data_IF_621991801513
#
_entry.id   IF_621991801513
#
_cell.length_a   1.000
_cell.length_b   1.000
_cell.length_c   1.000
_cell.angle_alpha   90.00
_cell.angle_beta   90.00
_cell.angle_gamma   90.00
#
_symmetry.space_group_name_H-M   'P 1'
#
loop_
_entity.id
_entity.type
_entity.pdbx_description
1 polymer ?
#
# COMPACT_ATOMS: atom_id res chain seq x y z
N UNK A 1 0.22 -0.13 23.89
CA UNK A 1 -0.98 0.74 24.66
C UNK A 1 -1.63 1.43 23.16
N UNK A 2 -0.87 2.13 21.90
CA UNK A 2 -1.66 2.51 20.77
C UNK A 2 -2.76 1.56 19.74
N UNK A 3 -2.74 0.47 19.85
CA UNK A 3 -2.91 -0.80 19.50
C UNK A 3 -4.27 -0.26 20.56
N UNK A 4 -3.87 -0.57 21.85
CA UNK A 4 -4.79 -0.60 22.89
C UNK A 4 -6.25 1.00 22.75
N UNK A 5 -5.45 2.19 22.97
CA UNK A 5 -6.45 3.10 22.33
C UNK A 5 -7.75 3.05 21.13
N UNK A 6 -6.60 2.04 19.79
CA UNK A 6 -7.34 2.07 18.51
C UNK A 6 -8.42 1.13 19.26
N UNK A 7 -8.76 0.07 20.18
CA UNK A 7 -9.17 -1.09 20.15
C UNK A 7 -10.86 -0.45 21.12
N UNK A 8 -10.03 0.88 21.82
CA UNK A 8 -11.40 1.48 23.24
C UNK A 8 -12.24 2.27 22.13
N UNK A 9 -11.61 3.28 20.97
CA UNK A 9 -12.52 4.06 19.80
C UNK A 9 -13.47 3.02 19.08
N UNK A 10 -12.86 1.56 18.64
CA UNK A 10 -13.94 0.71 18.23
C UNK A 10 -14.86 0.11 19.11
N UNK A 11 -14.57 -0.12 20.39
CA UNK A 11 -15.17 -0.74 21.17
C UNK A 11 -14.34 -1.86 22.07
N UNK A 12 -14.03 -2.49 21.26
CA UNK A 12 -13.14 -4.33 21.85
C UNK A 12 -12.01 -3.94 21.13
N UNK A 13 -11.23 -4.85 21.63
CA UNK A 13 -10.52 -5.82 20.65
C UNK A 13 -11.03 -6.72 19.69
N UNK A 14 -11.89 -7.29 19.76
CA UNK A 14 -12.50 -8.42 18.82
C UNK A 14 -13.13 -7.51 17.42
N UNK A 15 -13.24 -5.80 17.79
CA UNK A 15 -13.95 -5.32 16.52
C UNK A 15 -12.75 -5.12 15.82
N UNK A 16 -11.39 -5.33 16.10
CA UNK A 16 -10.08 -5.04 15.42
C UNK A 16 -10.08 -6.12 14.37
N UNK A 17 -10.41 -7.62 14.70
CA UNK A 17 -10.47 -8.57 13.78
C UNK A 17 -11.05 -8.50 12.49
N UNK A 18 -10.28 -8.73 11.40
CA UNK A 18 -10.76 -8.56 9.77
C UNK A 18 -10.49 -7.26 9.64
N UNK A 19 -9.97 -6.61 9.74
CA UNK A 19 -9.81 -4.83 9.28
C UNK A 19 -8.70 -5.16 8.70
N UNK A 20 -9.33 -4.04 7.85
CA UNK A 20 -8.39 -3.94 6.40
C UNK A 20 -7.01 -2.90 7.20
N UNK A 21 -5.59 -3.03 6.14
CA UNK A 21 -4.46 -2.09 6.39
C UNK A 21 -5.20 -0.78 5.72
N UNK A 22 -6.05 -0.53 4.94
CA UNK A 22 -6.18 0.43 4.29
C UNK A 22 -7.19 1.29 5.50
N UNK A 23 -7.97 0.96 6.38
CA UNK A 23 -8.77 1.37 7.18
C UNK A 23 -7.74 2.00 8.40
N UNK A 24 -6.63 1.13 8.49
CA UNK A 24 -5.63 1.88 10.07
C UNK A 24 -4.76 3.02 9.40
N UNK A 25 -4.51 3.04 7.94
CA UNK A 25 -3.72 3.84 7.29
C UNK A 25 -4.79 5.48 7.55
N UNK A 26 -6.21 5.11 6.72
CA UNK A 26 -6.78 6.46 7.10
C UNK A 26 -6.71 7.03 8.73
N UNK A 27 -7.23 6.06 9.59
CA UNK A 27 -7.33 6.66 10.92
C UNK A 27 -6.41 7.05 11.47
N UNK A 28 -4.70 6.62 11.10
CA UNK A 28 -3.28 6.96 11.85
C UNK A 28 -3.13 8.21 11.16
N UNK A 29 -3.55 8.05 9.68
CA UNK A 29 -2.85 9.56 9.46
C UNK A 29 -3.85 10.55 8.50
N UNK A 30 -5.58 10.09 8.63
CA UNK A 30 -6.18 11.24 8.26
C UNK A 30 -6.03 11.36 6.88
N UNK A 31 -5.06 10.66 5.90
CA UNK A 31 -4.91 10.45 4.03
C UNK A 31 -5.88 9.93 3.73
N UNK A 32 -5.73 9.71 2.43
CA UNK A 32 -6.88 9.35 1.09
C UNK A 32 -6.20 7.84 1.33
N UNK A 33 -6.68 6.61 1.62
CA UNK A 33 -5.98 5.08 1.14
C UNK A 33 -6.67 4.82 -0.21
N UNK A 34 -6.04 3.99 -1.01
CA UNK A 34 -6.46 3.68 -2.56
C UNK A 34 -5.92 1.99 -2.65
N UNK A 35 -6.47 1.28 -3.14
CA UNK A 35 -6.29 -0.45 -2.85
C UNK A 35 -6.20 -0.45 -4.61
N UNK A 36 -4.98 -1.07 -4.88
CA UNK A 36 -4.56 -1.94 -6.08
C UNK A 36 -4.55 -3.03 -6.71
N UNK A 37 -5.23 -3.96 -7.11
CA UNK A 37 -5.35 -5.38 -7.26
C UNK A 37 -4.20 -5.84 -8.30
N UNK A 38 -2.66 -6.50 -7.93
CA UNK A 38 -1.84 -6.79 -8.56
C UNK A 38 -2.15 -8.09 -10.20
N UNK A 39 -3.18 -8.65 -9.55
CA UNK A 39 -3.83 -9.70 -10.73
C UNK A 39 -3.78 -8.91 -11.98
N UNK A 40 -4.39 -7.70 -11.77
CA UNK A 40 -5.16 -6.93 -12.83
C UNK A 40 -3.99 -5.43 -12.77
N UNK A 41 -2.78 -5.22 -12.94
CA UNK A 41 -2.50 -3.82 -12.71
C UNK A 41 -2.26 -2.71 -13.51
N UNK A 42 -2.49 -1.70 -13.26
CA UNK A 42 -2.67 -0.07 -14.76
C UNK A 42 -1.57 -0.74 -15.06
N UNK A 43 -1.04 -0.18 -16.50
CA UNK A 43 0.46 -0.23 -16.95
C UNK A 43 1.08 0.59 -16.40
N UNK A 44 1.18 1.53 -16.04
CA UNK A 44 1.65 2.97 -14.92
C UNK A 44 1.76 2.90 -13.46
N UNK A 45 1.80 1.26 -12.88
CA UNK A 45 1.42 0.83 -11.61
C UNK A 45 2.54 1.40 -11.00
N UNK A 46 4.17 0.69 -11.21
CA UNK A 46 5.44 1.36 -11.02
C UNK A 46 5.65 3.34 -10.57
N UNK A 47 5.07 3.92 -11.91
CA UNK A 47 4.94 5.22 -11.23
C UNK A 47 4.12 5.31 -10.53
N UNK A 48 2.70 5.03 -9.83
CA UNK A 48 1.83 4.99 -8.92
C UNK A 48 2.76 4.44 -7.84
N UNK A 49 3.45 3.63 -7.60
CA UNK A 49 4.12 3.28 -6.39
C UNK A 49 5.20 4.65 -6.27
N UNK A 50 5.67 5.18 -7.15
CA UNK A 50 7.26 5.72 -7.45
C UNK A 50 6.69 7.15 -6.74
N UNK A 51 5.74 7.56 -7.23
CA UNK A 51 5.26 9.29 -7.59
C UNK A 51 4.97 9.65 -5.71
N UNK A 52 3.74 8.09 -5.33
CA UNK A 52 3.52 8.59 -3.96
C UNK A 52 4.71 8.40 -2.46
N UNK A 53 5.83 7.17 -3.18
CA UNK A 53 6.92 7.37 -2.20
C UNK A 53 7.42 8.91 -2.21
N UNK A 54 7.88 8.93 -3.03
CA UNK A 54 8.89 10.41 -3.39
C UNK A 54 7.64 11.79 -2.72
N UNK A 55 6.53 11.46 -2.08
CA UNK A 55 5.49 12.48 -1.68
C UNK A 55 5.48 12.04 -0.64
N UNK A 56 5.75 11.13 -0.09
CA UNK A 56 5.80 10.28 1.44
C UNK A 56 4.66 9.88 1.73
N UNK A 57 4.31 9.62 0.87
CA UNK A 57 3.02 8.73 1.09
C UNK A 57 3.48 6.78 1.69
N UNK A 58 2.58 6.63 2.83
CA UNK A 58 2.86 5.55 3.27
C UNK A 58 1.75 4.12 2.33
N UNK A 59 3.08 3.19 1.76
CA UNK A 59 2.95 1.88 0.52
C UNK A 59 2.50 0.72 1.75
N UNK A 60 1.63 -0.33 1.74
CA UNK A 60 1.11 -1.22 1.92
C UNK A 60 1.40 -2.50 0.97
N UNK A 61 1.66 -3.59 1.07
CA UNK A 61 1.03 -4.42 0.58
C UNK A 61 1.11 -6.18 1.23
N UNK A 62 0.38 -7.00 0.32
CA UNK A 62 0.04 -8.15 0.93
C UNK A 62 -0.08 -9.39 -0.02
N UNK A 63 -0.20 -10.56 0.57
CA UNK A 63 -0.36 -11.72 -0.39
C UNK A 63 -1.98 -12.16 0.06
N UNK A 64 -2.68 -12.64 -0.60
CA UNK A 64 -4.10 -13.33 -0.44
C UNK A 64 -3.88 -14.56 0.01
N UNK A 65 -4.21 -15.00 1.05
CA UNK A 65 -4.33 -16.36 1.56
C UNK A 65 -5.92 -17.06 0.72
N UNK A 66 -5.38 -18.20 0.22
CA UNK A 66 -6.80 -19.17 -0.25
C UNK A 66 -7.53 -20.07 0.64
N UNK A 67 -7.09 -20.12 1.75
CA UNK A 67 -7.37 -21.58 3.08
C UNK A 67 -7.19 -20.60 4.12
N UNK A 68 -7.91 -20.21 5.08
CA UNK A 68 -7.41 -19.56 6.50
C UNK A 68 -6.38 -20.78 7.39
N UNK A 69 -6.36 -22.01 7.15
CA UNK A 69 -5.06 -22.70 7.39
C UNK A 69 -3.77 -22.37 6.57
N UNK A 70 -3.94 -20.81 5.40
CA UNK A 70 -2.51 -20.25 4.43
C UNK A 70 -2.31 -18.95 5.06
N UNK A 71 -3.23 -18.71 6.37
CA UNK A 71 -2.85 -17.42 7.08
C UNK A 71 -1.18 -17.46 7.81
N UNK A 72 -0.73 -16.32 7.78
CA UNK A 72 1.01 -16.24 8.31
C UNK A 72 1.80 -17.40 7.81
N UNK A 73 1.53 -17.81 6.68
CA UNK A 73 2.08 -19.60 5.87
C UNK A 73 3.50 -18.72 5.57
N UNK A 74 4.50 -18.92 5.70
CA UNK A 74 5.81 -19.16 5.16
C UNK A 74 5.91 -19.70 3.51
N UNK A 75 6.27 -19.07 2.78
CA UNK A 75 6.58 -19.41 1.71
C UNK A 75 7.69 -19.98 1.57
N UNK A 76 8.29 -21.09 0.23
CA UNK A 76 9.92 -21.60 0.00
C UNK A 76 10.79 -20.44 -0.08
N UNK A 77 10.56 -19.71 -0.64
CA UNK A 77 11.22 -18.37 -1.07
C UNK A 77 10.81 -17.49 0.03
N UNK A 78 10.82 -17.69 2.00
CA UNK A 78 10.42 -17.06 2.58
C UNK A 78 9.71 -16.33 2.61
N UNK A 79 8.69 -15.85 1.80
CA UNK A 79 7.29 -14.78 2.02
C UNK A 79 6.13 -15.25 2.94
N UNK A 80 5.74 -14.77 3.61
CA UNK A 80 5.06 -15.15 4.85
C UNK A 80 3.64 -14.62 4.59
N UNK A 81 2.11 -15.17 3.61
CA UNK A 81 0.94 -14.94 3.28
C UNK A 81 0.11 -14.68 4.02
N UNK A 82 -0.69 -13.89 3.78
CA UNK A 82 -1.98 -13.17 4.78
C UNK A 82 -1.57 -12.04 5.92
N UNK A 83 -0.27 -11.88 5.37
CA UNK A 83 0.84 -10.29 6.35
C UNK A 83 1.20 -9.49 5.35
N UNK A 84 0.80 -8.00 5.95
CA UNK A 84 0.86 -6.67 5.78
C UNK A 84 2.80 -6.99 5.52
N UNK A 85 3.07 -6.36 4.13
CA UNK A 85 4.42 -5.49 4.24
C UNK A 85 4.41 -4.02 3.85
N UNK A 86 5.35 -3.08 4.30
CA UNK A 86 5.48 -1.69 3.99
C UNK A 86 6.44 -1.54 2.91
N UNK A 87 6.31 -1.36 1.98
CA UNK A 87 7.09 -0.57 0.53
C UNK A 87 7.77 0.51 0.46
N UNK A 88 8.89 0.56 1.14
CA UNK A 88 9.36 1.43 1.42
C UNK A 88 10.47 2.36 0.16
N UNK A 89 10.87 1.98 -0.70
CA UNK A 89 11.07 2.27 -2.07
C UNK A 89 10.84 1.54 -3.45
N UNK A 90 10.85 2.27 -4.21
CA UNK A 90 10.69 2.13 -5.71
C UNK A 90 11.99 2.89 -6.84
N UNK A 91 13.04 1.74 -6.87
CA UNK A 91 14.15 2.25 -8.06
C UNK A 91 14.31 1.78 -9.43
N UNK A 92 15.07 2.40 -10.29
CA UNK A 92 15.07 1.66 -11.22
C UNK A 92 16.86 1.55 -11.33
N UNK A 93 17.47 0.66 -11.75
CA UNK A 93 18.62 0.36 -11.48
C UNK A 93 19.30 -0.34 -12.93
N UNK A 94 20.61 -0.23 -13.57
CA UNK A 94 21.41 -0.41 -14.30
C UNK A 94 21.77 -1.68 -14.16
N UNK A 95 21.15 -2.58 -14.52
CA UNK A 95 22.25 -4.09 -14.66
C UNK A 95 22.28 -4.60 -16.23
N UNK A 96 23.78 -5.22 -16.22
CA UNK A 96 24.22 -5.34 -17.57
C UNK A 96 23.36 -4.63 -18.38
N UNK A 97 23.61 -3.14 -18.51
CA UNK A 97 23.14 -2.61 -19.63
C UNK A 97 21.28 -2.37 -19.77
N UNK A 98 20.65 -3.26 -18.59
CA UNK A 98 19.22 -3.00 -18.79
C UNK A 98 18.90 -1.93 -17.52
N UNK A 99 17.71 -1.69 -17.61
CA UNK A 99 17.23 -0.75 -17.27
C UNK A 99 15.97 -1.85 -16.03
N UNK A 100 16.51 -2.31 -15.02
CA UNK A 100 15.46 -3.18 -14.26
C UNK A 100 14.91 -2.53 -13.12
N UNK A 101 13.48 -2.96 -13.18
CA UNK A 101 12.80 -1.88 -11.71
C UNK A 101 12.95 -3.18 -10.91
N UNK A 102 13.04 -2.34 -8.97
CA UNK A 102 13.40 -2.82 -8.54
C UNK A 102 12.17 -2.36 -7.44
N UNK A 103 11.52 -2.26 -6.28
CA UNK A 103 10.80 -2.48 -5.02
C UNK A 103 11.29 -3.08 -3.47
N UNK A 104 11.46 -1.96 -2.68
CA UNK A 104 12.07 -1.96 -1.49
C UNK A 104 11.04 -2.20 -0.46
N UNK A 105 10.80 -3.86 0.18
CA UNK A 105 9.84 -4.17 1.21
C UNK A 105 10.63 -4.42 2.26
N UNK A 106 9.45 -4.18 3.87
CA UNK A 106 9.76 -4.26 4.56
C UNK A 106 9.18 -5.12 5.76
N UNK A 107 9.29 -6.01 5.69
CA UNK A 107 8.27 -7.11 6.61
C UNK A 107 8.47 -6.53 8.22
N UNK A 108 7.30 -6.61 9.18
CA UNK A 108 7.21 -5.43 10.14
C UNK A 108 7.81 -6.26 11.16
N UNK A 109 7.54 -7.90 10.95
CA UNK A 109 8.54 -8.96 12.10
C UNK A 109 10.13 -8.32 12.20
N UNK A 110 10.65 -7.55 11.31
CA UNK A 110 12.24 -7.44 11.39
C UNK A 110 13.10 -8.44 11.11
N UNK A 111 12.41 -9.44 10.80
CA UNK A 111 13.15 -10.71 10.32
C UNK A 111 12.22 -11.09 9.43
N UNK A 112 12.95 -12.96 8.72
CA UNK A 112 12.33 -13.67 7.24
C UNK A 112 12.43 -12.61 6.60
N UNK A 113 13.43 -12.86 5.47
CA UNK A 113 13.67 -12.08 4.51
C UNK A 113 13.56 -12.83 2.81
N UNK A 114 13.35 -12.51 2.01
CA UNK A 114 13.25 -12.71 0.42
C UNK A 114 14.46 -13.49 0.19
N UNK A 115 14.36 -14.99 -0.44
CA UNK A 115 15.52 -15.41 -0.49
C UNK A 115 15.68 -15.81 -1.96
N UNK A 116 15.39 -14.59 -3.20
CA UNK A 116 14.98 -14.98 -4.54
C UNK A 116 15.85 -13.99 -5.14
N UNK A 117 16.14 -13.16 -6.15
CA UNK A 117 16.96 -12.35 -6.81
C UNK A 117 16.54 -11.09 -6.34
N UNK A 118 18.02 -10.53 -6.44
CA UNK A 118 17.61 -9.00 -5.44
C UNK A 118 17.91 -9.24 -4.18
N UNK A 119 17.79 -10.58 -3.33
CA UNK A 119 17.83 -10.61 -2.23
C UNK A 119 19.20 -9.99 -1.43
N UNK A 120 19.49 -9.84 -0.05
CA UNK A 120 20.24 -8.98 0.19
C UNK A 120 21.86 -10.26 0.57
N UNK A 121 21.88 -11.35 0.08
CA UNK A 121 22.81 -12.07 -0.09
C UNK A 121 23.03 -12.97 -2.08
N UNK A 122 22.14 -11.87 -2.74
CA UNK A 122 22.33 -12.01 -4.37
C UNK A 122 23.38 -11.35 -4.73
N UNK A 123 24.12 -12.00 -5.87
CA UNK A 123 25.30 -12.21 -6.49
C UNK A 123 24.64 -10.73 -7.27
N UNK A 124 23.32 -10.65 -7.75
CA UNK A 124 22.94 -9.48 -8.84
C UNK A 124 23.64 -8.07 -8.44
N UNK A 125 23.85 -8.12 -7.69
CA UNK A 125 24.26 -6.39 -6.87
C UNK A 125 25.43 -6.50 -7.43
N UNK A 126 26.41 -7.54 -7.80
CA UNK A 126 27.71 -7.19 -8.07
C UNK A 126 27.74 -6.82 -9.83
N UNK A 127 26.90 -7.19 -10.19
CA UNK A 127 26.53 -6.55 -11.72
C UNK A 127 25.83 -4.79 -12.21
N UNK A 128 25.30 -4.69 -10.51
CA UNK A 128 24.60 -3.00 -10.53
C UNK A 128 25.59 -1.95 -11.27
N UNK A 129 25.53 -1.30 -11.82
CA UNK A 129 26.28 -0.11 -12.51
C UNK A 129 25.93 1.28 -11.85
N UNK A 130 26.98 2.05 -10.72
CA UNK A 130 26.44 3.10 -10.25
C UNK A 130 25.87 2.78 -8.64
N UNK A 131 25.00 3.84 -8.24
CA UNK A 131 24.86 3.54 -6.49
C UNK A 131 23.99 2.58 -6.32
N UNK A 132 24.81 1.45 -5.64
CA UNK A 132 23.82 0.46 -4.88
C UNK A 132 23.00 0.47 -3.85
N UNK A 133 22.28 0.87 -4.05
CA UNK A 133 21.04 1.13 -3.03
C UNK A 133 20.60 0.23 -1.72
N UNK A 134 21.68 -0.93 -1.65
CA UNK A 134 20.92 -1.95 -1.47
C UNK A 134 22.55 -1.85 0.45
N UNK A 135 21.96 -2.27 1.45
CA UNK A 135 22.13 -2.26 2.54
C UNK A 135 22.15 -4.10 2.73
N UNK A 136 23.28 -4.66 3.53
CA UNK A 136 22.95 -6.24 3.70
C UNK A 136 22.52 -6.24 5.46
N UNK A 137 21.33 -6.27 5.76
CA UNK A 137 21.37 -6.16 7.04
C UNK A 137 20.00 -7.08 6.96
N UNK A 138 19.91 -7.66 8.70
CA UNK A 138 18.81 -8.65 9.17
C UNK A 138 18.10 -7.60 9.75
N UNK A 139 16.93 -6.87 8.89
CA UNK A 139 16.12 -5.74 9.61
C UNK A 139 14.60 -6.39 9.00
N UNK A 140 14.66 -6.89 8.05
CA UNK A 140 13.24 -7.50 7.44
C UNK A 140 13.37 -6.50 5.78
N UNK A 141 13.67 -5.59 6.11
CA UNK A 141 14.11 -5.36 4.96
C UNK A 141 14.62 -5.52 3.45
N UNK A 142 13.90 -5.78 2.38
CA UNK A 142 14.79 -6.88 0.94
C UNK A 142 13.95 -5.99 -0.54
N UNK A 143 15.35 -6.32 -1.32
CA UNK A 143 14.93 -6.18 -2.48
C UNK A 143 14.22 -6.47 -3.39
N UNK A 144 13.36 -6.82 -3.99
CA UNK A 144 12.55 -7.56 -5.14
C UNK A 144 12.45 -6.84 -6.42
N UNK A 145 12.32 -8.18 -7.37
CA UNK A 145 12.35 -7.47 -8.86
C UNK A 145 10.95 -6.78 -8.73
N UNK A 146 10.26 -5.72 -10.12
CA UNK A 146 8.94 -5.39 -9.58
C UNK A 146 8.09 -6.27 -10.35
N UNK A 147 8.68 -7.65 -11.24
CA UNK A 147 8.29 -8.60 -12.01
C UNK A 147 7.98 -9.66 -11.01
N UNK A 148 8.71 -9.80 -9.78
CA UNK A 148 8.69 -11.42 -9.48
C UNK A 148 7.76 -10.27 -8.08
N UNK A 149 7.16 -9.15 -7.77
CA UNK A 149 6.24 -8.45 -7.11
C UNK A 149 4.94 -8.78 -7.11
N UNK A 150 4.86 -8.83 -8.83
CA UNK A 150 3.50 -9.10 -9.22
C UNK A 150 3.23 -10.36 -9.48
N UNK A 151 4.19 -11.28 -9.44
CA UNK A 151 3.88 -12.17 -9.39
C UNK A 151 3.25 -13.17 -8.44
N UNK A 152 4.15 -12.31 -7.31
CA UNK A 152 4.16 -12.68 -5.42
C UNK A 152 2.94 -12.38 -4.71
N UNK A 153 3.11 -10.96 -5.17
CA UNK A 153 2.27 -10.39 -4.10
C UNK A 153 0.66 -10.32 -4.68
N UNK A 154 -0.53 -9.57 -4.22
CA UNK A 154 -1.91 -9.56 -4.67
C UNK A 154 -2.57 -8.28 -4.42
N UNK A 155 -1.93 -7.50 -3.53
CA UNK A 155 -2.83 -6.51 -3.43
C UNK A 155 -1.64 -5.29 -3.12
N UNK A 156 -1.90 -3.71 -3.12
CA UNK A 156 -0.91 -2.56 -2.84
C UNK A 156 -2.31 -1.82 -2.16
N UNK A 157 -1.55 -1.19 -1.12
CA UNK A 157 -2.58 -0.02 -0.66
C UNK A 157 -1.58 0.88 -0.74
N UNK A 158 -2.02 2.23 -1.16
CA UNK A 158 -1.87 3.38 -1.02
C UNK A 158 -2.27 4.29 -0.72
N UNK A 159 -1.26 5.22 0.45
CA UNK A 159 -2.09 5.70 1.69
C UNK A 159 -1.07 6.80 1.48
N UNK A 160 -2.32 7.94 0.46
CA UNK A 160 -1.50 9.84 0.25
C UNK A 160 -1.80 10.36 1.36
N UNK A 161 -1.14 10.85 1.79
CA UNK A 161 -0.80 11.93 3.11
C UNK A 161 -1.50 13.24 2.29
N UNK A 162 -2.10 13.66 3.33
CA UNK A 162 -2.93 15.66 2.92
C UNK A 162 -1.90 16.11 3.21
N UNK A 163 -2.00 17.38 2.85
CA UNK A 163 -0.76 18.91 3.48
C UNK A 163 -0.63 18.56 5.20
N UNK A 164 -1.77 18.28 5.46
CA UNK A 164 -1.77 18.82 6.87
C UNK A 164 -1.10 17.38 7.92
N UNK A 165 -0.58 16.63 6.94
CA UNK A 165 0.34 15.48 7.61
C UNK A 165 1.65 15.83 7.40
N UNK A 166 2.28 16.73 6.20
CA UNK A 166 3.56 16.77 6.02
C UNK A 166 4.09 18.00 5.99
N UNK A 167 4.60 18.53 6.77
CA UNK A 167 5.60 19.75 6.99
C UNK A 167 6.71 20.06 6.04
N UNK A 168 6.88 19.53 5.11
CA UNK A 168 8.03 19.29 4.81
C UNK A 168 7.54 19.90 3.25
N UNK A 169 8.76 20.90 2.77
CA UNK A 169 8.28 21.27 1.70
C UNK A 169 8.95 20.83 0.44
N UNK A 170 9.74 19.70 1.01
CA UNK A 170 10.33 18.61 0.39
C UNK A 170 9.82 17.56 -0.91
N UNK A 171 8.59 17.63 -0.72
CA UNK A 171 7.85 16.51 -0.80
C UNK A 171 6.10 17.23 -1.98
N UNK A 172 6.05 16.81 -3.00
CA UNK A 172 5.02 16.99 -3.82
C UNK A 172 3.33 17.27 -2.42
N UNK A 173 2.75 18.25 -2.35
CA UNK A 173 1.57 18.45 -1.65
C UNK A 173 0.67 18.22 -2.86
N UNK A 174 -0.69 17.47 -2.40
CA UNK A 174 -2.20 17.43 -2.89
C UNK A 174 -2.84 18.21 -2.75
N UNK A 175 -3.51 18.31 -3.66
CA UNK A 175 -4.75 19.32 -3.43
C UNK A 175 -6.37 18.73 -2.59
N UNK A 176 -6.42 18.62 -1.46
CA UNK A 176 -7.32 18.31 -0.85
C UNK A 176 -8.79 19.18 -0.84
N UNK A 177 -10.26 18.48 -1.41
CA UNK A 177 -11.09 19.53 -0.50
C UNK A 177 -12.03 18.34 0.07
N UNK A 178 -12.78 18.84 1.01
CA UNK A 178 -13.43 17.77 2.15
C UNK A 178 -14.70 18.26 1.93
N UNK A 179 -15.95 17.51 1.44
CA UNK A 179 -16.98 18.13 1.50
C UNK A 179 -17.61 16.73 2.88
N UNK A 180 -18.83 17.27 3.47
CA UNK A 180 -19.67 16.24 4.03
C UNK A 180 -21.27 16.13 3.80
N UNK A 181 -21.75 15.23 4.12
CA UNK A 181 -23.28 14.77 3.33
C UNK A 181 -23.78 13.98 3.85
N UNK A 182 -25.24 13.71 4.22
CA UNK A 182 -26.08 12.69 4.70
C UNK A 182 -26.87 11.93 4.09
N UNK A 183 -27.50 10.81 4.44
CA UNK A 183 -28.39 10.36 3.39
C UNK A 183 -29.45 9.68 4.60
N UNK A 184 -30.44 10.55 4.20
CA UNK A 184 -31.76 9.97 5.15
C UNK A 184 -32.46 9.96 4.22
N UNK A 185 -33.38 8.55 4.79
CA UNK A 185 -34.58 8.04 4.34
C UNK A 185 -35.65 8.73 3.92
N UNK A 186 -36.40 9.16 2.85
CA UNK A 186 -37.64 9.59 2.59
C UNK A 186 -37.52 11.36 2.22
N UNK A 187 -35.60 11.15 1.82
CA UNK A 187 -35.42 12.58 1.70
C UNK A 187 -33.99 12.12 0.33
N UNK A 188 -33.04 12.56 1.66
CA UNK A 188 -31.75 12.32 0.72
C UNK A 188 -31.21 10.63 0.00
N UNK A 189 -31.68 9.86 0.36
CA UNK A 189 -31.27 8.28 0.28
C UNK A 189 -31.55 7.89 -1.25
N UNK A 190 -31.06 8.66 -2.42
CA UNK A 190 -31.92 8.36 -3.47
C UNK A 190 -31.33 7.05 -4.40
N UNK A 191 -30.29 6.21 -3.54
CA UNK A 191 -30.00 5.04 -4.22
C UNK A 191 -28.92 5.17 -5.17
N UNK A 192 -28.41 4.14 -5.97
CA UNK A 192 -27.31 4.19 -7.05
C UNK A 192 -28.42 4.52 -8.55
N UNK A 193 -27.18 4.51 -9.45
CA UNK A 193 -28.04 5.29 -10.73
C UNK A 193 -28.98 4.40 -11.42
N UNK A 194 -28.84 2.48 -10.79
CA UNK A 194 -30.18 2.09 -11.18
C UNK A 194 -31.46 2.45 -10.66
N UNK A 195 -31.29 3.34 -9.89
CA UNK A 195 -32.98 4.02 -9.31
C UNK A 195 -33.44 5.56 -9.67
N UNK A 196 -33.66 4.96 -11.38
CA UNK A 196 -33.73 6.68 -11.63
C UNK A 196 -34.96 7.60 -11.11
N UNK A 197 -36.05 7.04 -10.72
CA UNK A 197 -36.40 7.96 -9.64
C UNK A 197 -36.31 8.95 -8.84
N UNK A 198 -35.47 7.93 -7.98
CA UNK A 198 -34.78 8.96 -6.81
C UNK A 198 -33.33 9.11 -6.93
N UNK A 199 -32.58 8.69 -7.83
CA UNK A 199 -31.08 8.83 -7.69
C UNK A 199 -30.67 10.69 -7.49
N UNK A 200 -31.81 11.05 -8.11
CA UNK A 200 -31.41 12.69 -8.21
C UNK A 200 -31.47 13.76 -6.96
N UNK A 201 -32.33 12.55 -6.25
CA UNK A 201 -32.42 13.39 -4.88
C UNK A 201 -30.99 13.37 -3.49
N UNK A 202 -29.84 12.69 -4.30
CA UNK A 202 -28.60 12.17 -3.07
C UNK A 202 -27.71 14.05 -3.46
N UNK A 203 -26.72 14.03 -2.41
CA UNK A 203 -26.55 14.83 -2.71
C UNK A 203 -25.44 15.38 -3.47
N UNK A 204 -25.31 16.79 -4.61
CA UNK A 204 -24.51 16.80 -5.57
C UNK A 204 -23.39 17.77 -5.55
N UNK A 205 -21.88 17.51 -5.88
CA UNK A 205 -20.95 18.30 -5.78
C UNK A 205 -20.57 18.50 -6.86
N UNK A 206 -19.56 19.40 -6.95
CA UNK A 206 -18.91 20.21 -8.44
C UNK A 206 -17.36 20.23 -8.02
N UNK A 207 -17.21 19.51 -8.77
CA UNK A 207 -15.70 19.20 -9.14
C UNK A 207 -14.71 20.47 -10.45
N UNK A 208 -14.35 21.22 -9.93
CA UNK A 208 -12.94 22.47 -10.95
C UNK A 208 -11.64 21.60 -10.71
N UNK A 209 -11.61 21.26 -12.36
CA UNK A 209 -10.10 20.60 -12.99
C UNK A 209 -9.72 22.14 -13.36
#
# INVERSE_FOLDING_TARGET
>A
LLEKAYAKVNGCYEALSGGSTTEGFEDFTGGIAENYDLKKPPQNLFQIIKKPLEAGALLGCSIDITSAADSEAVTRQKLVKGHAYSLTGAVEVNYRGRQEKLVRMRNPWGQVEWTGAWSDGSSEWNSVQGDCPHANAEDGEFWISYNDFLRHYSRIEVCTLTPDTIEDDSVKHWSVSKFDGTWRRGSTAGGCRNNPYTFWMNPQFVIKL
#
